data_IF_019747729217
#
_entry.id   IF_019747729217
#
_cell.length_a   1.000
_cell.length_b   1.000
_cell.length_c   1.000
_cell.angle_alpha   90.00
_cell.angle_beta   90.00
_cell.angle_gamma   90.00
#
_symmetry.space_group_name_H-M   'P 1'
#
loop_
_entity.id
_entity.type
_entity.pdbx_description
1 polymer ?
#
# COMPACT_ATOMS: atom_id res chain seq x y z
N UNK A 1 5.91 -5.42 7.89
CA UNK A 1 6.16 -3.54 6.96
C UNK A 1 5.86 -3.14 8.62
N UNK A 2 6.41 -1.45 7.69
CA UNK A 2 7.13 -0.36 8.75
C UNK A 2 4.92 0.29 8.84
N UNK A 3 4.76 0.82 10.37
CA UNK A 3 3.43 0.98 10.89
C UNK A 3 3.27 1.95 10.10
N UNK A 4 4.12 3.45 9.64
CA UNK A 4 4.04 4.45 9.45
C UNK A 4 3.78 4.28 7.82
N UNK A 5 4.37 3.08 6.88
CA UNK A 5 3.76 2.54 5.46
C UNK A 5 2.16 2.40 5.29
N UNK A 6 1.93 1.95 6.10
CA UNK A 6 0.07 1.25 6.26
C UNK A 6 -0.58 2.67 6.37
N UNK A 7 -0.35 3.50 7.37
CA UNK A 7 -0.97 4.87 8.19
C UNK A 7 -1.02 5.63 6.89
N UNK A 8 0.25 5.99 6.09
CA UNK A 8 0.00 6.43 4.93
C UNK A 8 -0.89 5.98 3.75
N UNK A 9 -0.71 4.51 3.31
CA UNK A 9 -1.49 3.92 2.65
C UNK A 9 -3.11 4.36 2.84
N UNK A 10 -3.13 3.91 3.90
CA UNK A 10 -4.91 4.18 4.83
C UNK A 10 -5.43 5.50 4.48
N UNK A 11 -4.27 6.60 4.64
CA UNK A 11 -4.76 8.09 4.11
C UNK A 11 -4.96 8.24 3.02
N UNK A 12 -3.83 7.63 2.12
CA UNK A 12 -4.18 7.65 0.82
C UNK A 12 -5.57 7.09 0.24
N UNK A 13 -6.04 5.76 0.64
CA UNK A 13 -6.99 4.88 -0.09
C UNK A 13 -8.52 5.77 0.85
N UNK A 14 -8.41 6.87 1.21
CA UNK A 14 -10.17 7.16 1.48
C UNK A 14 -10.50 7.63 0.44
N UNK A 15 -9.97 8.16 -0.70
CA UNK A 15 -10.48 8.45 -1.87
C UNK A 15 -10.87 6.75 -2.92
N UNK A 16 -11.72 6.74 -3.13
CA UNK A 16 -12.39 5.32 -3.86
C UNK A 16 -11.12 4.43 -5.18
N UNK A 17 -10.75 5.18 -5.44
CA UNK A 17 -9.35 4.55 -6.54
C UNK A 17 -8.01 5.32 -6.20
N UNK A 18 -6.77 4.96 -5.98
CA UNK A 18 -5.42 5.66 -6.26
C UNK A 18 -4.82 5.25 -7.52
N UNK A 19 -3.85 5.30 -7.92
CA UNK A 19 -3.13 5.16 -9.09
C UNK A 19 -1.97 4.72 -8.12
N UNK A 20 -0.77 3.58 -9.19
CA UNK A 20 0.48 3.06 -8.30
C UNK A 20 1.83 4.32 -8.17
N UNK A 21 1.70 5.22 -9.05
CA UNK A 21 1.94 6.40 -9.61
C UNK A 21 1.67 7.62 -8.24
N UNK A 22 1.03 7.71 -8.20
CA UNK A 22 0.41 8.33 -6.96
C UNK A 22 0.28 7.87 -5.65
N UNK A 23 0.41 6.85 -5.26
CA UNK A 23 0.86 6.10 -3.83
C UNK A 23 2.32 6.16 -3.74
N UNK A 24 3.32 5.78 -4.44
CA UNK A 24 4.57 5.52 -4.72
C UNK A 24 4.65 7.14 -4.55
N UNK A 25 4.58 8.48 -5.42
CA UNK A 25 4.51 9.74 -4.87
C UNK A 25 4.24 10.11 -3.70
N UNK A 26 3.18 9.57 -3.37
CA UNK A 26 3.28 9.96 -1.54
C UNK A 26 3.74 9.70 -0.59
N UNK A 27 4.31 8.27 -1.17
CA UNK A 27 5.65 7.39 0.02
C UNK A 27 7.12 8.62 -0.55
N UNK A 28 7.64 8.80 -1.61
CA UNK A 28 8.65 9.36 -1.75
C UNK A 28 8.79 10.98 -0.91
N UNK A 29 7.67 11.81 -0.82
CA UNK A 29 7.33 12.67 -0.28
C UNK A 29 7.40 12.40 1.25
N UNK A 30 6.69 11.83 1.84
CA UNK A 30 5.99 11.64 3.24
C UNK A 30 7.51 11.00 3.40
N UNK A 31 8.20 10.00 3.16
CA UNK A 31 9.48 9.22 3.54
C UNK A 31 10.46 9.66 3.59
N UNK A 32 10.37 10.58 2.58
CA UNK A 32 11.65 11.72 1.88
C UNK A 32 12.97 10.15 1.63
N UNK A 33 12.16 9.37 0.61
CA UNK A 33 12.71 8.29 0.09
C UNK A 33 13.16 8.30 -1.52
N UNK A 34 13.96 7.67 -2.33
CA UNK A 34 13.75 7.28 -3.79
C UNK A 34 12.23 6.68 -4.08
N UNK A 35 12.03 7.13 -5.46
CA UNK A 35 11.09 6.88 -6.29
C UNK A 35 11.20 5.57 -6.27
N UNK A 36 12.45 4.51 -6.30
CA UNK A 36 12.24 2.77 -6.72
C UNK A 36 12.17 2.40 -5.01
N UNK A 37 12.59 2.42 -3.73
CA UNK A 37 12.33 2.83 -2.33
C UNK A 37 10.54 2.42 -1.87
N UNK A 38 9.56 4.14 -2.81
CA UNK A 38 8.40 3.85 -2.98
C UNK A 38 7.60 3.11 -3.27
N UNK A 39 8.44 2.51 -4.75
CA UNK A 39 7.88 1.56 -5.52
C UNK A 39 7.66 -0.07 -4.52
N UNK A 40 9.18 -0.60 -3.87
CA UNK A 40 9.11 -1.39 -3.26
C UNK A 40 7.81 -1.10 -1.77
N UNK A 41 7.66 -0.32 -1.25
CA UNK A 41 6.51 -0.07 -0.19
C UNK A 41 5.33 -0.62 -0.70
N UNK A 42 4.84 0.00 -1.94
CA UNK A 42 3.82 -0.29 -3.08
C UNK A 42 3.42 -2.04 -3.22
N UNK A 43 4.91 -2.64 -3.55
CA UNK A 43 4.79 -3.91 -3.90
C UNK A 43 4.80 -4.68 -1.99
N UNK A 44 5.29 -4.21 -1.28
CA UNK A 44 5.34 -4.83 0.09
C UNK A 44 3.91 -4.82 0.48
N UNK A 45 2.96 -3.98 -0.04
CA UNK A 45 1.84 -3.31 0.73
C UNK A 45 0.52 -4.62 -0.13
N UNK A 46 0.77 -4.89 -1.19
CA UNK A 46 0.59 -5.56 -2.28
C UNK A 46 0.68 -7.05 -1.64
N UNK A 47 1.71 -7.74 -1.88
CA UNK A 47 2.19 -8.78 -0.97
C UNK A 47 1.79 -9.27 -0.28
N UNK A 48 1.52 -8.37 1.28
CA UNK A 48 1.28 -8.68 2.89
C UNK A 48 -0.25 -8.01 2.55
N UNK A 49 -0.81 -8.18 1.36
CA UNK A 49 -2.72 -8.22 1.35
C UNK A 49 -3.34 -6.71 1.69
N UNK A 50 -2.67 -5.90 1.97
CA UNK A 50 -2.97 -4.50 2.26
C UNK A 50 -4.05 -3.63 1.19
N UNK A 51 -3.41 -4.04 0.35
CA UNK A 51 -3.99 -3.37 -0.98
C UNK A 51 -4.52 -4.62 -2.41
N UNK A 52 -5.03 -4.22 -3.02
CA UNK A 52 -5.26 -4.76 -4.48
C UNK A 52 -4.53 -4.09 -5.83
N UNK A 53 -4.33 -4.85 -6.64
CA UNK A 53 -3.81 -4.01 -7.52
C UNK A 53 -4.43 -4.45 -9.23
N UNK A 54 -4.96 -3.32 -9.19
CA UNK A 54 -5.45 -3.56 -10.81
C UNK A 54 -4.48 -4.30 -12.20
N UNK A 55 -4.85 -4.40 -13.27
CA UNK A 55 -4.07 -4.82 -13.92
C UNK A 55 -3.73 -3.44 -15.19
N UNK A 56 -2.57 -3.04 -15.42
CA UNK A 56 -2.27 -2.20 -16.45
C UNK A 56 -0.59 -2.11 -16.23
N UNK A 57 -0.62 -0.62 -16.64
CA UNK A 57 1.10 0.18 -16.88
C UNK A 57 1.14 1.02 -15.35
N UNK A 58 0.19 1.56 -15.29
CA UNK A 58 -0.01 2.54 -13.77
C UNK A 58 -1.56 1.87 -13.57
N UNK A 59 -1.38 0.91 -12.66
CA UNK A 59 -2.48 0.20 -11.97
C UNK A 59 -3.14 0.94 -10.77
N UNK A 60 -4.34 0.78 -11.14
CA UNK A 60 -4.94 1.46 -9.76
C UNK A 60 -5.52 0.89 -8.49
N UNK A 61 -4.82 0.96 -7.89
CA UNK A 61 -5.04 0.26 -6.21
C UNK A 61 -6.12 0.78 -5.68
N UNK A 62 -6.50 -0.15 -4.62
CA UNK A 62 -7.59 -0.21 -3.91
C UNK A 62 -7.07 -0.62 -2.35
N UNK A 63 -7.97 -0.34 -1.21
CA UNK A 63 -7.17 -1.06 0.06
C UNK A 63 -8.35 -1.75 0.06
N UNK A 64 -7.72 -2.87 0.17
CA UNK A 64 -8.11 -4.37 1.16
C UNK A 64 -7.61 -4.19 2.42
N UNK A 65 -9.04 -3.67 2.97
CA UNK A 65 -8.76 -3.80 4.47
C UNK A 65 -9.04 -5.53 4.63
N UNK A 66 -8.31 -6.46 3.92
CA UNK A 66 -8.53 -7.54 5.41
C UNK A 66 -7.89 -7.42 6.70
N UNK A 67 -8.90 -7.68 7.24
CA UNK A 67 -8.63 -7.70 9.13
C UNK A 67 -7.65 -8.79 8.99
N UNK A 68 -6.81 -7.75 9.87
CA UNK A 68 -5.41 -8.36 10.33
C UNK A 68 -5.88 -9.88 10.84
N UNK A 69 -5.96 -10.83 10.44
CA UNK A 69 -6.07 -12.07 11.19
C UNK A 69 -4.88 -12.11 11.78
N UNK A 70 -4.76 -11.99 13.32
CA UNK A 70 -3.67 -12.35 14.48
C UNK A 70 -3.55 -13.91 14.05
N UNK A 71 -2.79 -14.06 14.22
CA UNK A 71 -2.44 -15.70 13.99
C UNK A 71 -2.92 -16.16 15.28
N UNK A 72 -3.62 -16.48 15.28
CA UNK A 72 -4.19 -17.40 16.23
C UNK A 72 -3.86 -18.94 15.70
N UNK A 73 -2.72 -19.34 16.32
CA UNK A 73 -3.07 -20.42 17.03
C UNK A 73 -4.06 -21.21 17.15
N UNK A 74 -3.94 -22.58 16.56
CA UNK A 74 -4.56 -23.64 16.42
C UNK A 74 -4.96 -24.18 17.93
N UNK A 75 -6.38 -24.42 18.09
CA UNK A 75 -6.87 -25.38 19.14
C UNK A 75 -6.03 -26.67 19.02
#
# INVERSE_FOLDING_TARGET
MDQRIIDIARDALLFPVIRWSQLSGLFQLRLRCSLEEADLFVDALAHDGHISIGRGSDPSIVAVLAPVQTRGQAP
#
